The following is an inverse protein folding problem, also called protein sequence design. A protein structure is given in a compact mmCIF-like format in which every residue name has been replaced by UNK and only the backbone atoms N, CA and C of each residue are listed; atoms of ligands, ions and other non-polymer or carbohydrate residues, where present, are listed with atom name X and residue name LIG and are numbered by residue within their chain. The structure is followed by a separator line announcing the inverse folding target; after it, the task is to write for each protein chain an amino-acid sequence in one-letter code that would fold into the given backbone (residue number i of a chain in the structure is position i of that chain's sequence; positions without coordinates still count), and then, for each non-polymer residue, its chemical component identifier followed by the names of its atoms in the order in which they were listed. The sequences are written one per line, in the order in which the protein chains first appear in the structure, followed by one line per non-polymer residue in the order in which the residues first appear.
data_IF_562404759487
#
_entry.id   IF_562404759487
#
_cell.length_a   1.000
_cell.length_b   1.000
_cell.length_c   1.000
_cell.angle_alpha   90.00
_cell.angle_beta   90.00
_cell.angle_gamma   90.00
#
_symmetry.space_group_name_H-M   'P 1'
#
loop_
_entity.id
_entity.type
_entity.pdbx_description
1 polymer ?
#
# COMPACT_ATOMS: atom_id res chain seq x y z
N UNK A 1 -31.71 -34.96 -10.14
CA UNK A 1 -31.34 -34.49 -11.41
C UNK A 1 -31.74 -33.36 -11.80
N UNK A 2 -32.84 -32.87 -12.18
CA UNK A 2 -33.08 -31.69 -12.85
C UNK A 2 -32.74 -30.06 -11.77
N UNK A 3 -32.50 -30.25 -10.44
CA UNK A 3 -32.15 -29.07 -9.43
C UNK A 3 -30.68 -29.11 -9.89
N UNK A 4 -30.04 -30.22 -9.83
CA UNK A 4 -28.48 -30.03 -10.16
C UNK A 4 -28.00 -29.35 -11.39
N UNK A 5 -28.81 -29.75 -12.27
CA UNK A 5 -28.84 -29.63 -13.99
C UNK A 5 -28.67 -27.68 -13.91
N UNK A 6 -30.30 -27.40 -13.39
CA UNK A 6 -30.34 -26.07 -12.82
C UNK A 6 -29.41 -25.25 -12.76
N UNK A 7 -28.78 -25.51 -11.41
CA UNK A 7 -28.00 -24.98 -10.68
C UNK A 7 -26.09 -25.11 -11.44
N UNK A 8 -26.16 -25.86 -11.88
CA UNK A 8 -24.98 -25.82 -13.27
C UNK A 8 -24.88 -25.02 -14.01
N UNK A 9 -26.82 -24.79 -15.16
CA UNK A 9 -26.83 -23.74 -15.63
C UNK A 9 -26.73 -22.15 -15.32
N UNK A 10 -27.00 -22.19 -14.21
CA UNK A 10 -26.97 -20.47 -13.38
C UNK A 10 -25.17 -20.69 -13.31
N UNK A 11 -24.70 -21.48 -12.48
CA UNK A 11 -23.79 -21.50 -12.16
C UNK A 11 -21.94 -20.69 -13.46
N UNK A 12 -22.31 -21.33 -14.68
CA UNK A 12 -21.88 -21.63 -15.73
C UNK A 12 -22.50 -19.97 -16.24
N UNK A 13 -23.26 -19.92 -16.15
CA UNK A 13 -23.97 -18.57 -16.88
C UNK A 13 -23.64 -17.41 -15.91
N UNK A 14 -23.50 -17.71 -14.52
CA UNK A 14 -23.10 -16.07 -13.66
C UNK A 14 -21.15 -16.21 -14.04
N UNK A 15 -20.40 -17.27 -14.74
CA UNK A 15 -18.90 -17.36 -14.40
C UNK A 15 -18.79 -16.84 -15.83
N UNK A 16 -19.66 -16.79 -16.86
CA UNK A 16 -19.88 -15.95 -18.49
C UNK A 16 -19.82 -15.09 -18.14
N UNK A 17 -21.01 -14.37 -17.42
CA UNK A 17 -21.31 -13.01 -16.97
C UNK A 17 -20.23 -12.38 -16.60
N UNK A 18 -19.65 -13.01 -15.32
CA UNK A 18 -18.42 -12.34 -14.23
C UNK A 18 -17.12 -12.13 -15.21
N UNK A 19 -16.61 -13.21 -15.91
CA UNK A 19 -15.38 -12.75 -16.66
C UNK A 19 -15.71 -12.28 -18.23
N UNK A 20 -17.09 -11.55 -18.30
CA UNK A 20 -17.20 -10.39 -19.97
C UNK A 20 -18.04 -9.12 -18.97
N UNK A 21 -17.97 -8.94 -17.69
CA UNK A 21 -18.69 -7.92 -17.42
C UNK A 21 -17.51 -6.86 -17.56
N UNK A 22 -17.40 -5.61 -18.33
CA UNK A 22 -16.86 -4.77 -18.25
C UNK A 22 -16.52 -4.08 -16.96
N UNK A 23 -15.27 -3.50 -16.39
CA UNK A 23 -15.06 -2.54 -15.38
C UNK A 23 -16.05 -1.50 -15.61
N UNK A 24 -16.29 -0.67 -14.27
CA UNK A 24 -16.46 0.45 -14.04
C UNK A 24 -15.78 1.36 -14.74
N UNK A 25 -16.85 2.67 -15.58
CA UNK A 25 -15.88 3.43 -16.37
C UNK A 25 -14.93 4.01 -14.70
N UNK A 26 -13.62 4.66 -15.33
CA UNK A 26 -12.54 5.14 -14.77
C UNK A 26 -11.95 4.25 -14.18
N UNK A 27 -11.71 2.90 -14.27
CA UNK A 27 -11.10 2.11 -12.82
C UNK A 27 -10.01 1.64 -14.04
N UNK A 28 -9.75 1.72 -15.20
CA UNK A 28 -8.85 1.07 -16.26
C UNK A 28 -8.65 2.40 -16.76
N UNK A 29 -7.21 3.12 -16.59
CA UNK A 29 -6.76 4.57 -17.46
C UNK A 29 -5.48 4.03 -17.76
N UNK A 30 -5.44 4.31 -19.27
CA UNK A 30 -4.24 4.13 -19.86
C UNK A 30 -3.31 5.38 -19.95
N UNK A 31 -2.59 5.67 -19.70
CA UNK A 31 -1.74 7.10 -20.13
C UNK A 31 -0.93 7.16 -20.82
N UNK A 32 -0.64 8.11 -21.67
CA UNK A 32 0.74 8.25 -22.85
C UNK A 32 1.90 7.54 -22.29
N UNK A 33 2.97 6.68 -23.16
CA UNK A 33 4.22 6.60 -22.71
C UNK A 33 5.24 8.20 -22.23
N UNK A 34 5.76 8.01 -21.30
CA UNK A 34 6.59 9.03 -20.94
C UNK A 34 7.97 8.49 -20.63
N UNK A 35 9.36 9.22 -21.23
CA UNK A 35 10.54 9.26 -20.79
C UNK A 35 10.92 9.67 -19.53
N UNK A 36 11.69 8.79 -18.53
CA UNK A 36 11.92 9.16 -17.26
C UNK A 36 13.26 9.57 -17.60
N UNK A 37 13.52 10.99 -17.07
CA UNK A 37 14.99 11.45 -17.36
C UNK A 37 15.90 10.90 -16.48
N UNK A 38 15.48 10.63 -15.50
CA UNK A 38 16.40 9.94 -14.14
C UNK A 38 15.25 8.95 -13.58
N UNK A 39 16.25 7.71 -13.14
CA UNK A 39 15.79 6.28 -12.59
C UNK A 39 16.61 6.07 -11.74
N UNK A 40 16.34 5.81 -10.47
CA UNK A 40 17.06 5.19 -9.15
C UNK A 40 16.68 3.79 -8.88
N UNK A 41 17.13 2.59 -8.67
CA UNK A 41 16.62 1.33 -8.29
C UNK A 41 16.79 1.51 -6.61
N UNK A 42 15.89 1.18 -6.02
CA UNK A 42 15.91 1.47 -4.60
C UNK A 42 15.47 -0.28 -4.04
N UNK A 43 16.13 -1.01 -2.99
CA UNK A 43 16.21 -2.45 -3.08
C UNK A 43 15.88 -2.18 -1.21
N UNK A 44 15.37 -3.21 -0.12
CA UNK A 44 15.93 -3.79 0.72
C UNK A 44 16.13 -5.21 0.89
N UNK A 45 17.25 -5.54 1.49
CA UNK A 45 18.06 -6.56 1.81
C UNK A 45 17.95 -7.07 3.01
N UNK A 46 17.50 -8.43 3.24
CA UNK A 46 18.06 -8.58 4.33
C UNK A 46 18.46 -10.47 4.29
N UNK A 47 19.72 -10.41 4.67
CA UNK A 47 20.47 -12.03 4.78
C UNK A 47 21.54 -11.80 5.82
N UNK A 48 21.96 -13.28 5.84
CA UNK A 48 23.25 -13.69 6.97
C UNK A 48 24.66 -13.27 6.31
N UNK A 49 25.51 -12.44 7.50
CA UNK A 49 26.99 -12.53 6.89
C UNK A 49 27.68 -12.82 8.13
N UNK A 50 28.93 -13.90 8.12
CA UNK A 50 29.49 -14.39 9.35
C UNK A 50 28.06 -14.65 10.56
N UNK A 51 27.03 -15.54 9.77
CA UNK A 51 26.09 -15.42 11.16
C UNK A 51 25.68 -14.63 11.96
N UNK A 52 25.84 -13.48 11.50
CA UNK A 52 24.78 -12.26 11.87
C UNK A 52 23.69 -11.53 10.75
N UNK A 53 22.54 -11.15 11.47
CA UNK A 53 21.91 -10.72 10.26
C UNK A 53 22.15 -9.36 10.07
N UNK A 54 22.40 -8.96 8.77
CA UNK A 54 22.12 -7.79 7.87
C UNK A 54 20.99 -7.78 7.43
N UNK A 55 20.47 -6.13 7.55
CA UNK A 55 19.89 -5.47 6.83
C UNK A 55 19.94 -4.12 6.44
N UNK A 56 19.58 -4.22 4.76
CA UNK A 56 20.22 -3.15 4.22
C UNK A 56 18.42 -2.28 3.93
N UNK A 57 18.35 -0.74 3.84
CA UNK A 57 17.15 -0.32 4.23
C UNK A 57 17.14 0.97 2.99
N UNK A 58 16.48 0.92 2.07
CA UNK A 58 16.87 1.72 0.88
C UNK A 58 15.14 2.97 0.90
N UNK A 59 14.46 1.86 0.93
CA UNK A 59 12.72 2.21 0.51
C UNK A 59 12.27 3.09 0.82
N UNK A 60 11.94 3.05 2.20
CA UNK A 60 11.57 4.02 3.08
C UNK A 60 12.65 4.84 3.71
N UNK A 61 13.92 5.02 3.25
CA UNK A 61 14.40 5.86 3.50
C UNK A 61 14.19 6.84 2.86
N UNK A 62 14.07 6.48 1.06
CA UNK A 62 13.37 7.62 0.64
C UNK A 62 12.29 8.26 0.38
N UNK A 63 11.25 7.24 0.59
CA UNK A 63 10.15 8.01 1.11
C UNK A 63 9.68 8.80 2.22
N UNK A 64 10.55 8.67 3.29
CA UNK A 64 11.01 10.05 4.39
C UNK A 64 11.30 11.20 3.49
N UNK A 65 12.47 10.79 2.87
CA UNK A 65 12.77 12.23 1.79
C UNK A 65 11.75 12.77 0.90
N UNK A 66 11.18 11.98 0.39
CA UNK A 66 9.78 12.32 -0.45
C UNK A 66 8.74 13.03 0.43
N UNK A 67 8.71 12.87 1.91
CA UNK A 67 7.84 13.48 2.60
C UNK A 67 8.34 15.09 3.36
N UNK A 68 9.49 14.94 3.42
CA UNK A 68 9.98 16.01 3.97
C UNK A 68 10.33 16.87 2.85
N UNK A 69 10.50 16.60 1.74
CA UNK A 69 10.58 17.74 0.40
C UNK A 69 9.71 17.87 -0.14
N UNK A 70 8.23 17.25 0.02
CA UNK A 70 6.77 17.88 -0.54
C UNK A 70 7.14 19.16 -0.02
N UNK A 71 6.44 19.92 -1.25
CA UNK A 71 6.15 21.53 -0.90
C UNK A 71 4.31 21.73 -1.25
N UNK A 72 4.00 21.19 -2.30
CA UNK A 72 2.35 21.24 -1.91
C UNK A 72 1.18 20.25 -2.22
N UNK A 73 1.88 19.09 -2.18
CA UNK A 73 1.18 17.55 -2.46
C UNK A 73 1.38 16.06 -1.78
N UNK A 74 1.02 15.62 -1.45
CA UNK A 74 1.84 14.35 -1.05
C UNK A 74 0.36 13.29 -1.00
N UNK A 75 0.48 11.98 -2.04
CA UNK A 75 -0.52 11.24 -2.07
C UNK A 75 0.14 9.79 -1.77
N UNK A 76 -0.28 8.99 -1.00
CA UNK A 76 0.31 7.53 -0.26
C UNK A 76 -0.60 6.72 -0.61
N UNK A 77 -0.26 5.95 -1.24
CA UNK A 77 -0.63 4.40 -1.70
C UNK A 77 -0.44 3.24 -1.27
N UNK A 78 -0.58 2.55 0.11
CA UNK A 78 -0.05 1.84 1.19
C UNK A 78 -1.18 0.70 1.45
N UNK A 79 -1.35 -0.28 0.67
CA UNK A 79 -1.44 -1.71 1.46
C UNK A 79 -1.64 -1.65 2.87
N UNK A 80 -0.26 -2.27 3.41
CA UNK A 80 -0.21 -1.73 4.91
C UNK A 80 -0.08 -0.77 5.71
N UNK A 81 -0.07 -0.23 6.23
CA UNK A 81 -0.33 1.37 7.50
C UNK A 81 -1.12 0.50 8.78
N UNK A 82 0.04 -0.31 9.23
CA UNK A 82 -0.28 -0.20 10.98
C UNK A 82 1.15 -1.08 11.40
N UNK A 83 0.88 -1.45 13.15
CA UNK A 83 1.94 -1.62 13.92
C UNK A 83 2.40 -3.22 13.91
N UNK A 84 1.33 -3.74 13.07
CA UNK A 84 1.10 -5.71 13.58
C UNK A 84 2.53 -6.34 13.04
N UNK A 85 3.38 -6.60 14.18
CA UNK A 85 3.83 -7.57 14.09
C UNK A 85 3.90 -9.54 14.32
N UNK A 86 4.79 -9.56 13.65
CA UNK A 86 5.04 -11.14 13.63
C UNK A 86 5.61 -11.49 15.12
N UNK A 87 5.01 -12.47 15.65
CA UNK A 87 5.69 -12.78 17.32
C UNK A 87 7.60 -13.29 17.32
N UNK A 88 8.25 -12.94 17.83
CA UNK A 88 9.82 -13.22 18.20
C UNK A 88 11.24 -12.89 16.84
N UNK A 89 10.35 -11.36 16.60
CA UNK A 89 11.68 -10.72 15.57
C UNK A 89 10.98 -8.99 15.95
N UNK A 90 12.23 -8.42 15.52
CA UNK A 90 12.56 -6.76 16.09
C UNK A 90 12.10 -6.38 14.51
N UNK A 91 11.14 -5.58 14.24
CA UNK A 91 11.25 -4.99 13.06
C UNK A 91 11.21 -3.27 12.97
N UNK A 92 11.28 -2.70 12.28
CA UNK A 92 11.37 -1.22 11.91
C UNK A 92 9.56 -0.70 12.11
N UNK A 93 9.58 0.46 13.06
CA UNK A 93 7.96 1.04 12.94
C UNK A 93 7.70 1.48 12.04
N UNK A 94 7.60 1.16 11.36
CA UNK A 94 7.55 1.70 9.75
C UNK A 94 6.26 2.98 9.48
N UNK A 95 5.32 2.24 9.86
CA UNK A 95 3.84 2.93 10.14
C UNK A 95 4.14 4.09 11.21
N UNK A 96 4.40 3.96 12.23
CA UNK A 96 4.56 4.79 13.37
C UNK A 96 5.53 6.26 13.12
N UNK A 97 6.60 5.72 12.25
CA UNK A 97 7.59 7.15 11.81
C UNK A 97 6.91 7.76 11.10
N UNK A 98 6.78 6.87 9.94
CA UNK A 98 5.66 7.65 8.80
C UNK A 98 4.51 8.64 9.36
N UNK A 99 3.78 8.23 10.27
CA UNK A 99 3.01 9.16 10.97
C UNK A 99 3.43 9.86 11.59
N UNK A 100 4.34 10.21 12.47
CA UNK A 100 4.63 10.92 12.84
C UNK A 100 5.81 12.07 11.89
N UNK A 101 6.42 11.25 11.22
CA UNK A 101 6.94 12.62 9.86
C UNK A 101 5.50 13.20 8.87
N UNK A 102 4.76 12.42 8.68
CA UNK A 102 3.57 13.39 8.16
C UNK A 102 2.57 14.28 9.08
N UNK A 103 2.54 13.81 10.13
CA UNK A 103 2.49 14.82 11.51
C UNK A 103 3.02 16.83 11.21
N UNK A 104 4.51 16.40 11.51
CA UNK A 104 5.11 16.93 11.49
C UNK A 104 5.46 17.81 10.43
N UNK A 105 5.01 17.51 9.07
CA UNK A 105 4.92 18.08 7.64
C UNK A 105 4.17 18.54 7.76
N UNK A 106 2.87 18.07 8.47
CA UNK A 106 1.75 18.90 8.15
C UNK A 106 1.85 20.27 9.14
N UNK A 107 2.79 19.74 10.59
CA UNK A 107 2.63 21.07 11.07
C UNK A 107 3.72 22.42 10.67
N UNK A 108 4.58 21.83 10.16
CA UNK A 108 5.80 22.77 9.50
C UNK A 108 5.08 23.40 8.38
N UNK A 109 4.44 22.99 7.35
CA UNK A 109 3.74 23.14 6.19
C UNK A 109 2.34 23.01 6.30
N UNK A 110 1.52 23.44 6.90
CA UNK A 110 0.23 23.50 6.80
C UNK A 110 -0.77 23.55 5.60
N UNK A 111 -0.16 24.02 4.41
CA UNK A 111 -0.26 24.37 3.31
C UNK A 111 -0.03 23.15 2.39
N UNK A 112 0.27 21.95 2.51
CA UNK A 112 0.50 20.74 1.85
C UNK A 112 -0.58 19.98 2.38
N UNK A 113 -1.00 19.75 1.27
CA UNK A 113 -2.44 18.98 1.17
C UNK A 113 -1.52 17.49 1.10
N UNK A 114 -2.27 16.58 1.97
CA UNK A 114 -1.59 15.17 2.51
C UNK A 114 -3.08 14.10 2.40
N UNK A 115 -3.21 13.09 1.57
CA UNK A 115 -3.97 12.18 1.22
C UNK A 115 -3.01 10.80 1.58
N UNK A 116 -3.60 9.86 2.34
CA UNK A 116 -3.29 8.47 2.42
C UNK A 116 -4.55 7.61 2.24
N UNK A 117 -4.04 6.84 0.69
CA UNK A 117 -5.04 5.99 0.29
C UNK A 117 -4.72 4.39 0.70
N UNK A 118 -5.40 3.34 1.86
CA UNK A 118 -4.94 2.29 2.36
C UNK A 118 -6.09 1.55 2.54
N UNK A 119 -5.94 0.26 2.65
CA UNK A 119 -7.11 -0.89 2.84
C UNK A 119 -7.65 -1.20 4.71
N UNK A 120 -9.28 -1.73 4.57
CA UNK A 120 -9.73 -1.64 5.81
C UNK A 120 -9.20 -2.94 6.42
N UNK A 121 -7.97 -3.67 5.51
CA UNK A 121 -7.45 -4.88 5.99
C UNK A 121 -6.22 -3.64 7.63
N UNK A 122 -5.83 -2.78 7.46
CA UNK A 122 -5.40 -2.14 8.62
C UNK A 122 -6.34 -1.78 9.63
N UNK A 123 -7.65 -1.62 9.54
CA UNK A 123 -8.51 -1.82 10.63
C UNK A 123 -8.95 -3.67 11.31
N UNK A 124 -8.28 -4.02 10.64
CA UNK A 124 -8.76 -5.17 10.40
C UNK A 124 -10.10 -5.65 10.55
N UNK A 125 -10.39 -4.99 9.07
CA UNK A 125 -12.21 -4.93 8.48
C UNK A 125 -12.89 -4.48 9.87
N UNK A 126 -12.39 -3.41 10.14
CA UNK A 126 -13.40 -3.14 11.50
C UNK A 126 -13.22 -3.05 12.98
N UNK A 127 -12.48 -4.47 13.02
CA UNK A 127 -12.49 -5.27 14.59
C UNK A 127 -11.73 -4.55 15.30
N UNK A 128 -10.75 -3.42 15.11
CA UNK A 128 -9.89 -2.70 15.98
C UNK A 128 -9.69 -1.04 15.07
N UNK A 129 -9.32 -0.43 15.84
CA UNK A 129 -8.99 0.96 15.54
C UNK A 129 -7.47 1.05 15.84
N UNK A 130 -6.82 1.24 14.67
CA UNK A 130 -5.51 1.44 14.71
C UNK A 130 -4.82 2.52 15.05
N UNK A 131 -3.95 2.68 16.02
CA UNK A 131 -3.18 3.87 16.52
C UNK A 131 -2.48 4.72 15.41
N UNK A 132 -3.14 4.86 14.45
CA UNK A 132 -2.03 5.67 13.41
C UNK A 132 -3.42 6.21 12.51
N UNK A 133 -4.33 5.99 12.43
CA UNK A 133 -4.99 6.36 11.48
C UNK A 133 -5.89 8.12 12.25
#
# INVERSE_FOLDING_TARGET
MKIVGAVAVVWVSLMIYGQNKPLPKGVSLEGAAHAAAHVEFLTDCTYQRNGQPVREQAIFNRVHQIIDGAERFILLDFFLFNGVQPKGGSFPALAEEMTRRLVEKKQRSPQVDIVLITDTINRSYGAEEPEHF
#
